data_IF_956637135888
#
_entry.id   IF_956637135888
#
_cell.length_a   1.000
_cell.length_b   1.000
_cell.length_c   1.000
_cell.angle_alpha   90.00
_cell.angle_beta   90.00
_cell.angle_gamma   90.00
#
_symmetry.space_group_name_H-M   'P 1'
#
loop_
_entity.id
_entity.type
_entity.pdbx_description
1 polymer ?
#
# COMPACT_ATOMS: atom_id res chain seq x y z
N UNK A 1 -91.33 -11.95 -41.25
CA UNK A 1 -90.70 -13.21 -41.15
C UNK A 1 -90.63 -13.09 -39.73
N UNK A 2 -91.27 -13.69 -38.91
CA UNK A 2 -91.34 -14.53 -38.28
C UNK A 2 -90.34 -15.10 -37.45
N UNK A 3 -90.23 -16.01 -36.25
CA UNK A 3 -91.56 -16.30 -35.20
C UNK A 3 -90.89 -16.88 -34.18
N UNK A 4 -91.33 -16.35 -32.47
CA UNK A 4 -92.68 -16.18 -32.26
C UNK A 4 -93.13 -16.07 -30.60
N UNK A 5 -93.43 -15.18 -29.61
CA UNK A 5 -94.49 -15.46 -29.17
C UNK A 5 -94.90 -16.39 -27.63
N UNK A 6 -95.30 -15.61 -26.60
CA UNK A 6 -95.42 -15.83 -25.18
C UNK A 6 -94.59 -15.58 -23.79
N UNK A 7 -95.12 -14.87 -22.66
CA UNK A 7 -96.09 -15.17 -21.67
C UNK A 7 -95.79 -16.30 -20.58
N UNK A 8 -96.00 -16.67 -19.89
CA UNK A 8 -96.01 -15.61 -18.90
C UNK A 8 -95.46 -16.43 -17.27
N UNK A 9 -96.23 -16.22 -16.37
CA UNK A 9 -96.61 -15.28 -15.49
C UNK A 9 -96.17 -15.29 -14.01
N UNK A 10 -97.01 -13.83 -13.08
CA UNK A 10 -97.11 -13.94 -11.62
C UNK A 10 -95.46 -13.88 -10.86
N UNK A 11 -95.03 -12.58 -10.08
CA UNK A 11 -96.15 -12.13 -9.05
C UNK A 11 -95.77 -13.10 -7.65
N UNK A 12 -95.73 -12.29 -6.52
CA UNK A 12 -95.41 -12.27 -5.24
C UNK A 12 -94.40 -12.90 -4.24
N UNK A 13 -94.06 -12.63 -3.28
CA UNK A 13 -94.30 -11.53 -2.48
C UNK A 13 -93.24 -11.75 -1.46
N UNK A 14 -93.65 -10.39 -0.69
CA UNK A 14 -92.68 -10.41 0.67
C UNK A 14 -91.76 -10.62 1.52
N UNK A 15 -90.77 -10.11 1.84
CA UNK A 15 -90.43 -10.10 3.58
C UNK A 15 -89.45 -11.64 3.93
N UNK A 16 -88.56 -11.47 4.79
CA UNK A 16 -88.45 -10.72 6.18
C UNK A 16 -86.83 -10.65 6.21
N UNK A 17 -86.77 -9.68 6.93
CA UNK A 17 -85.74 -9.35 8.00
C UNK A 17 -84.12 -10.63 8.51
N UNK A 18 -83.56 -10.80 8.80
CA UNK A 18 -82.32 -10.76 9.81
C UNK A 18 -80.93 -11.07 9.69
N UNK A 19 -80.41 -10.68 10.97
CA UNK A 19 -79.08 -10.76 11.31
C UNK A 19 -78.54 -11.88 10.71
N UNK A 20 -77.44 -12.08 10.69
CA UNK A 20 -75.61 -11.45 11.46
C UNK A 20 -74.41 -11.84 10.82
N UNK A 21 -73.69 -11.06 10.69
CA UNK A 21 -72.00 -11.46 10.38
C UNK A 21 -70.92 -10.63 11.37
N UNK A 22 -70.55 -10.61 12.16
CA UNK A 22 -68.68 -10.18 11.93
C UNK A 22 -68.02 -9.94 11.26
N UNK A 23 -67.68 -8.86 10.73
CA UNK A 23 -66.26 -8.86 9.92
C UNK A 23 -65.12 -7.93 10.93
N UNK A 24 -63.97 -8.40 11.13
CA UNK A 24 -62.76 -7.71 12.05
C UNK A 24 -61.97 -7.09 10.26
N UNK A 25 -61.79 -6.30 10.20
CA UNK A 25 -60.90 -5.65 9.46
C UNK A 25 -59.40 -6.08 9.36
N UNK A 26 -58.41 -6.79 9.31
CA UNK A 26 -57.29 -7.38 8.80
C UNK A 26 -56.59 -6.13 9.68
N UNK A 27 -55.72 -6.29 10.39
CA UNK A 27 -54.22 -5.48 10.52
C UNK A 27 -53.27 -5.46 9.11
N UNK A 28 -53.01 -4.88 8.68
CA UNK A 28 -52.08 -4.83 7.13
C UNK A 28 -50.63 -5.37 7.33
N UNK A 29 -50.06 -5.83 6.31
CA UNK A 29 -48.41 -6.24 6.48
C UNK A 29 -47.28 -5.29 6.32
N UNK A 30 -47.34 -4.28 6.36
CA UNK A 30 -46.29 -3.46 6.60
C UNK A 30 -44.95 -3.73 7.60
N UNK A 31 -45.03 -5.40 8.30
CA UNK A 31 -44.13 -5.60 9.38
C UNK A 31 -43.04 -6.46 8.16
N UNK A 32 -43.40 -6.98 7.22
CA UNK A 32 -42.67 -7.97 6.35
C UNK A 32 -41.54 -7.75 6.07
N UNK A 33 -41.67 -6.67 5.20
CA UNK A 33 -40.79 -5.97 4.31
C UNK A 33 -39.93 -5.35 4.27
N UNK A 34 -39.84 -4.80 5.74
CA UNK A 34 -38.59 -3.70 6.61
C UNK A 34 -38.10 -5.14 7.44
N UNK A 35 -37.93 -6.08 7.38
CA UNK A 35 -37.86 -7.46 8.11
C UNK A 35 -36.77 -8.05 7.29
N UNK A 36 -36.95 -8.18 6.06
CA UNK A 36 -36.31 -8.46 4.88
C UNK A 36 -35.66 -7.58 4.57
N UNK A 37 -35.67 -6.21 4.47
CA UNK A 37 -34.46 -5.44 4.39
C UNK A 37 -33.14 -5.37 5.90
N UNK A 38 -33.95 -5.24 6.50
CA UNK A 38 -32.77 -5.57 8.13
C UNK A 38 -31.91 -7.07 8.05
N UNK A 39 -32.71 -7.97 7.72
CA UNK A 39 -31.62 -9.31 7.48
C UNK A 39 -31.16 -9.05 5.92
N UNK A 40 -30.96 -8.46 5.17
CA UNK A 40 -30.12 -8.30 3.83
C UNK A 40 -29.05 -7.31 4.33
N UNK A 41 -29.40 -5.60 4.91
CA UNK A 41 -28.46 -4.85 5.62
C UNK A 41 -27.22 -5.71 6.82
N UNK A 42 -28.52 -6.71 7.74
CA UNK A 42 -27.26 -7.19 8.55
C UNK A 42 -26.65 -7.88 7.90
N UNK A 43 -26.66 -8.86 6.65
CA UNK A 43 -25.63 -9.78 6.26
C UNK A 43 -25.04 -9.10 5.85
N UNK A 44 -25.32 -8.06 5.13
CA UNK A 44 -24.50 -7.26 4.13
C UNK A 44 -23.18 -6.61 5.40
N UNK A 45 -23.24 -6.24 6.08
CA UNK A 45 -22.56 -5.52 7.27
C UNK A 45 -21.60 -6.65 7.92
N UNK A 46 -22.25 -7.77 8.38
CA UNK A 46 -21.55 -9.18 8.82
C UNK A 46 -20.44 -9.55 7.50
N UNK A 47 -21.05 -9.41 6.39
CA UNK A 47 -19.81 -9.59 5.04
C UNK A 47 -18.76 -8.49 5.15
N UNK A 48 -19.26 -7.68 5.14
CA UNK A 48 -17.76 -6.50 5.81
C UNK A 48 -16.88 -6.56 6.95
N UNK A 49 -18.01 -7.18 8.19
CA UNK A 49 -17.11 -7.35 9.10
C UNK A 49 -16.41 -8.71 9.05
N UNK A 50 -16.65 -9.48 7.95
CA UNK A 50 -16.14 -11.01 8.21
C UNK A 50 -14.33 -10.60 7.53
N UNK A 51 -15.01 -9.62 6.32
CA UNK A 51 -13.60 -9.08 5.44
C UNK A 51 -13.08 -8.06 5.78
N UNK A 52 -12.75 -7.28 6.91
CA UNK A 52 -12.36 -6.32 7.58
C UNK A 52 -10.67 -6.89 8.26
N UNK A 53 -9.99 -6.14 7.57
CA UNK A 53 -8.12 -6.72 8.47
C UNK A 53 -8.56 -5.68 9.40
N UNK A 54 -7.65 -6.37 9.74
CA UNK A 54 -6.84 -5.77 11.37
C UNK A 54 -6.29 -4.32 10.91
N UNK A 55 -7.13 -3.36 11.12
CA UNK A 55 -6.21 -1.53 10.77
C UNK A 55 -4.76 -1.81 11.25
N UNK A 56 -4.62 -2.60 12.62
CA UNK A 56 -3.36 -2.33 13.57
C UNK A 56 -2.25 -3.11 12.97
N UNK A 57 -2.62 -4.53 11.72
CA UNK A 57 -1.90 -5.69 11.42
C UNK A 57 -0.06 -4.71 11.62
N UNK A 58 0.46 -5.91 12.20
CA UNK A 58 1.33 -5.82 12.25
C UNK A 58 2.95 -5.37 11.01
N UNK A 59 2.02 -6.38 10.40
CA UNK A 59 2.72 -6.58 9.05
C UNK A 59 2.84 -4.92 8.03
N UNK A 60 1.66 -4.46 7.83
CA UNK A 60 1.96 -2.70 7.61
C UNK A 60 3.14 -2.02 8.16
N UNK A 61 3.62 -1.18 7.09
CA UNK A 61 4.97 -0.27 7.23
C UNK A 61 4.77 1.16 6.21
N UNK A 62 4.12 1.15 5.64
CA UNK A 62 3.85 1.82 4.26
C UNK A 62 2.67 2.56 4.10
N UNK A 63 2.70 3.93 5.71
CA UNK A 63 1.06 4.42 5.91
C UNK A 63 1.10 5.57 4.72
N UNK A 64 -0.19 6.18 4.64
CA UNK A 64 -0.37 6.79 3.56
C UNK A 64 -0.67 8.61 5.02
N UNK A 65 -0.09 9.88 4.34
CA UNK A 65 -0.40 10.79 5.01
C UNK A 65 -1.55 11.19 5.13
N UNK A 66 -1.91 11.35 6.90
CA UNK A 66 -3.14 12.04 6.56
C UNK A 66 -3.26 13.38 6.21
N UNK A 67 -4.69 13.16 6.10
CA UNK A 67 -5.32 14.19 4.81
C UNK A 67 -5.35 15.54 5.56
N UNK A 68 -5.16 15.69 6.97
CA UNK A 68 -5.62 16.89 7.67
C UNK A 68 -3.64 17.11 7.74
N UNK A 69 -2.70 16.80 7.68
CA UNK A 69 -1.33 17.26 7.25
C UNK A 69 -1.07 17.61 5.97
N UNK A 70 -1.50 16.52 4.76
CA UNK A 70 -1.40 17.15 3.49
C UNK A 70 -2.02 18.54 3.03
N UNK A 71 -2.80 18.50 3.61
CA UNK A 71 -4.05 20.05 3.48
C UNK A 71 -2.92 21.53 3.47
N UNK A 72 -1.91 21.71 4.22
CA UNK A 72 -1.47 22.59 4.68
C UNK A 72 0.15 22.55 3.84
N UNK A 73 0.71 21.71 3.17
CA UNK A 73 1.95 21.90 2.45
C UNK A 73 2.05 19.76 1.58
N UNK A 74 1.02 19.73 0.90
CA UNK A 74 0.51 19.20 -0.03
C UNK A 74 1.87 18.57 -1.01
N UNK A 75 2.61 19.42 -1.81
CA UNK A 75 3.59 18.83 -2.69
C UNK A 75 4.88 19.28 -1.48
N UNK A 76 4.91 19.02 -0.33
CA UNK A 76 6.10 18.21 0.35
C UNK A 76 5.87 17.11 0.81
N UNK A 77 4.94 15.88 0.16
CA UNK A 77 4.61 14.28 0.79
C UNK A 77 4.14 13.52 -0.96
N UNK A 78 4.35 14.31 -1.64
CA UNK A 78 3.99 13.88 -3.78
C UNK A 78 5.44 13.59 -3.84
N UNK A 79 5.70 12.85 -4.78
CA UNK A 79 7.36 12.71 -5.37
C UNK A 79 7.18 13.67 -6.57
N UNK A 80 8.50 14.23 -7.20
CA UNK A 80 8.17 15.13 -8.19
C UNK A 80 8.93 14.76 -9.65
N UNK A 81 10.13 13.98 -9.47
CA UNK A 81 10.46 13.32 -10.31
C UNK A 81 10.38 11.54 -10.48
N UNK A 82 10.13 10.81 -9.27
CA UNK A 82 10.20 9.74 -9.45
C UNK A 82 9.19 8.47 -8.77
N UNK A 83 8.12 8.03 -9.11
CA UNK A 83 7.09 7.20 -8.93
C UNK A 83 8.06 5.65 -8.40
N UNK A 84 7.96 5.16 -6.60
CA UNK A 84 8.27 3.99 -6.20
C UNK A 84 7.19 3.23 -5.55
N UNK A 85 6.91 2.19 -5.81
CA UNK A 85 5.85 1.43 -5.00
C UNK A 85 4.22 2.10 -5.57
N UNK A 86 3.34 1.55 -5.20
CA UNK A 86 2.08 1.43 -5.93
C UNK A 86 1.21 3.14 -5.98
N UNK A 87 1.37 3.97 -4.30
CA UNK A 87 0.96 4.83 -4.04
C UNK A 87 1.11 6.06 -5.11
N UNK A 88 1.61 6.51 -6.32
CA UNK A 88 1.81 6.99 -7.46
C UNK A 88 2.14 6.58 -8.29
N UNK A 89 2.21 4.98 -8.69
CA UNK A 89 2.27 4.35 -9.82
C UNK A 89 1.03 5.11 -11.30
N UNK A 90 1.03 4.93 -12.10
CA UNK A 90 0.82 5.09 -13.47
C UNK A 90 0.46 7.24 -13.24
N UNK A 91 1.12 7.51 -12.33
CA UNK A 91 1.03 9.53 -12.54
C UNK A 91 1.48 9.74 -13.77
N UNK A 92 0.74 10.37 -14.58
CA UNK A 92 1.09 10.62 -16.04
C UNK A 92 2.25 11.77 -15.72
N UNK A 93 2.20 12.74 -14.90
CA UNK A 93 3.40 13.68 -14.65
C UNK A 93 4.94 12.98 -14.28
N UNK A 94 4.88 11.73 -13.50
CA UNK A 94 6.07 11.06 -13.41
C UNK A 94 6.70 10.21 -14.74
N UNK A 95 5.71 9.66 -15.56
CA UNK A 95 5.82 9.13 -16.72
C UNK A 95 7.34 8.72 -17.50
N UNK A 96 7.88 10.08 -17.46
CA UNK A 96 9.21 10.46 -17.85
C UNK A 96 10.61 9.02 -17.25
N UNK A 97 10.16 9.10 -15.94
CA UNK A 97 11.12 8.31 -15.14
C UNK A 97 10.36 6.88 -15.08
N UNK A 98 9.56 6.55 -15.42
CA UNK A 98 9.11 4.69 -16.32
C UNK A 98 9.87 4.87 -17.13
N UNK A 99 9.87 5.28 -17.59
CA UNK A 99 11.11 5.23 -19.20
C UNK A 99 12.87 4.88 -18.83
N UNK A 100 13.40 5.60 -17.87
CA UNK A 100 14.48 5.59 -17.30
C UNK A 100 14.93 4.59 -16.39
N UNK A 101 13.97 3.88 -15.40
CA UNK A 101 13.74 2.37 -14.57
C UNK A 101 13.93 1.54 -15.44
N UNK A 102 13.34 1.94 -16.58
CA UNK A 102 13.27 0.88 -17.76
C UNK A 102 14.78 0.58 -18.37
N UNK A 103 15.30 1.52 -19.03
CA UNK A 103 16.29 1.90 -19.32
C UNK A 103 17.60 1.48 -17.90
N UNK A 104 17.33 1.57 -16.65
CA UNK A 104 18.51 1.26 -15.54
C UNK A 104 18.52 -0.27 -15.68
N UNK A 105 17.12 -0.65 -15.53
CA UNK A 105 16.64 -2.77 -15.86
C UNK A 105 17.70 -2.98 -17.31
N UNK A 106 17.48 -2.28 -18.26
CA UNK A 106 17.90 -2.80 -19.67
C UNK A 106 19.69 -2.75 -19.05
N UNK A 107 20.29 -2.06 -18.63
CA UNK A 107 21.56 -1.99 -18.71
C UNK A 107 21.80 -2.76 -17.89
N UNK A 108 21.40 -2.97 -16.25
CA UNK A 108 21.54 -4.25 -15.83
C UNK A 108 21.60 -5.39 -16.08
N UNK A 109 20.54 -5.87 -16.97
CA UNK A 109 20.30 -6.92 -17.68
C UNK A 109 21.86 -7.03 -18.93
N UNK A 110 21.90 -6.28 -19.20
CA UNK A 110 23.29 -6.07 -20.23
C UNK A 110 24.55 -7.07 -20.01
N UNK A 111 24.44 -5.82 -18.38
CA UNK A 111 25.91 -6.01 -17.44
C UNK A 111 26.12 -7.45 -17.43
N UNK A 112 24.91 -7.95 -16.61
CA UNK A 112 25.00 -9.63 -16.02
C UNK A 112 25.87 -9.84 -14.62
N UNK A 113 25.68 -8.84 -14.08
CA UNK A 113 25.99 -9.44 -12.70
C UNK A 113 26.34 -10.52 -12.29
N UNK A 114 25.52 -11.30 -12.47
CA UNK A 114 25.73 -12.69 -12.01
C UNK A 114 25.51 -13.62 -13.41
N UNK A 115 25.65 -15.15 -13.35
CA UNK A 115 24.77 -15.88 -14.67
C UNK A 115 23.16 -16.54 -14.50
N UNK A 116 22.62 -15.81 -13.44
CA UNK A 116 21.67 -15.61 -12.85
C UNK A 116 20.49 -14.54 -12.79
N UNK A 117 21.58 -13.56 -13.35
CA UNK A 117 20.86 -12.09 -13.78
C UNK A 117 19.90 -12.07 -15.18
N UNK A 118 18.78 -12.54 -15.15
CA UNK A 118 17.83 -12.85 -15.73
C UNK A 118 16.76 -12.25 -15.56
N UNK A 119 16.00 -11.68 -16.52
CA UNK A 119 14.24 -11.18 -16.41
C UNK A 119 13.48 -12.48 -15.63
N UNK A 120 13.40 -13.26 -16.33
CA UNK A 120 12.45 -14.62 -15.51
C UNK A 120 13.03 -14.64 -13.84
N UNK A 121 14.77 -14.64 -13.65
CA UNK A 121 15.11 -15.41 -12.51
C UNK A 121 14.58 -13.77 -11.31
N UNK A 122 14.64 -12.31 -11.76
CA UNK A 122 14.08 -11.22 -11.44
C UNK A 122 12.47 -11.40 -10.46
N UNK A 123 11.92 -12.01 -12.04
CA UNK A 123 10.18 -11.93 -11.95
C UNK A 123 9.95 -13.41 -10.70
N UNK A 124 10.81 -14.49 -10.94
CA UNK A 124 10.44 -15.31 -10.12
C UNK A 124 11.56 -14.96 -8.54
N UNK A 125 11.88 -14.46 -8.25
CA UNK A 125 12.42 -13.79 -6.55
C UNK A 125 11.34 -13.07 -6.06
N UNK A 126 10.73 -12.56 -7.22
CA UNK A 126 9.44 -11.20 -6.25
C UNK A 126 7.85 -11.70 -6.04
N UNK A 127 7.68 -12.94 -6.88
CA UNK A 127 6.36 -13.72 -6.88
C UNK A 127 6.06 -14.48 -5.79
N UNK A 128 6.89 -15.34 -5.01
CA UNK A 128 6.52 -15.56 -4.09
C UNK A 128 6.12 -14.62 -2.66
N UNK A 129 7.06 -13.46 -2.51
CA UNK A 129 7.09 -12.78 -1.63
C UNK A 129 5.97 -11.48 -1.86
N UNK A 130 5.27 -11.28 -3.10
CA UNK A 130 4.52 -10.50 -2.98
C UNK A 130 3.24 -10.16 -2.75
N UNK A 131 2.20 -11.13 -2.12
CA UNK A 131 1.15 -10.79 -1.26
C UNK A 131 1.86 -10.63 0.09
N UNK A 132 2.73 -11.47 0.84
CA UNK A 132 3.46 -10.27 2.07
C UNK A 132 4.23 -8.89 1.88
N UNK A 133 4.28 -8.49 0.18
CA UNK A 133 4.77 -7.22 0.59
C UNK A 133 3.35 -6.31 -0.52
N UNK A 134 2.17 -6.92 -0.42
CA UNK A 134 0.98 -6.21 -0.52
C UNK A 134 0.37 -5.77 0.96
N UNK A 135 0.57 -6.65 2.00
CA UNK A 135 0.26 -6.67 3.11
C UNK A 135 0.95 -5.45 3.70
N UNK A 136 1.80 -4.96 2.92
CA UNK A 136 3.04 -3.90 3.99
C UNK A 136 2.52 -2.38 3.78
N UNK A 137 1.54 -2.37 3.01
CA UNK A 137 0.77 -1.07 2.69
C UNK A 137 -0.58 -0.72 3.51
N UNK A 138 -0.88 0.17 4.14
CA UNK A 138 -1.89 0.56 4.52
C UNK A 138 -2.96 0.68 3.87
N UNK A 139 -3.28 1.20 2.45
CA UNK A 139 -4.41 1.13 1.68
C UNK A 139 -4.69 0.51 0.79
N UNK A 140 -5.87 0.14 0.29
CA UNK A 140 -5.91 -1.37 -0.76
C UNK A 140 -5.20 -0.84 -2.17
N UNK A 141 -4.37 -2.08 -2.36
CA UNK A 141 -3.82 -1.73 -3.71
C UNK A 141 -4.69 -1.75 -5.08
N UNK A 142 -4.74 -0.69 -5.98
CA UNK A 142 -5.88 -0.97 -7.09
C UNK A 142 -5.17 -1.34 -8.58
N UNK A 143 -4.15 -1.99 -8.78
CA UNK A 143 -3.73 -2.19 -9.66
C UNK A 143 -3.90 -4.26 -9.93
N UNK A 144 -3.73 -4.40 -10.90
CA UNK A 144 -3.56 -6.17 -11.13
C UNK A 144 -2.54 -6.43 -10.62
N UNK A 145 -2.43 -8.22 -10.04
CA UNK A 145 -1.24 -8.92 -9.62
C UNK A 145 -0.30 -8.62 -9.95
N UNK A 146 -0.15 -9.03 -11.47
CA UNK A 146 0.78 -9.66 -12.53
C UNK A 146 1.54 -7.15 -12.58
N UNK A 147 0.79 -7.09 -12.63
CA UNK A 147 1.55 -5.08 -12.92
C UNK A 147 1.69 -4.36 -11.30
N UNK A 148 1.10 -5.07 -10.11
CA UNK A 148 1.73 -5.02 -8.84
C UNK A 148 3.34 -6.08 -8.82
N UNK A 149 3.50 -6.93 -9.25
CA UNK A 149 4.55 -7.90 -9.53
C UNK A 149 5.90 -7.33 -10.22
N UNK A 150 5.64 -6.68 -11.29
CA UNK A 150 6.01 -5.96 -12.76
C UNK A 150 6.63 -4.47 -11.89
N UNK A 151 6.23 -3.85 -11.48
CA UNK A 151 6.37 -2.34 -10.62
C UNK A 151 7.37 -2.75 -9.33
N UNK A 152 7.14 -3.96 -8.47
CA UNK A 152 8.01 -4.13 -7.45
C UNK A 152 9.38 -4.94 -8.17
N UNK A 153 9.25 -5.07 -9.46
CA UNK A 153 10.78 -5.20 -10.39
C UNK A 153 11.50 -4.75 -10.49
N UNK A 154 10.80 -3.71 -11.52
CA UNK A 154 11.42 -2.31 -12.21
C UNK A 154 11.72 -1.42 -10.81
N UNK A 155 10.94 -1.02 -10.07
CA UNK A 155 11.18 -0.14 -8.94
C UNK A 155 12.31 -1.04 -7.84
N UNK A 156 12.52 -2.04 -7.87
CA UNK A 156 13.71 -2.89 -6.84
C UNK A 156 14.92 -2.84 -7.58
N UNK A 157 14.97 -3.04 -8.96
CA UNK A 157 16.34 -3.18 -9.87
C UNK A 157 16.83 -1.56 -10.09
N UNK A 158 16.21 -0.57 -10.31
CA UNK A 158 16.37 0.47 -10.28
C UNK A 158 16.88 1.13 -9.00
N UNK A 159 15.88 1.18 -8.26
CA UNK A 159 16.58 1.40 -6.44
C UNK A 159 17.91 0.79 -6.07
N UNK A 160 18.56 -0.46 -6.81
CA UNK A 160 19.54 -1.04 -6.72
C UNK A 160 20.56 -0.53 -7.05
N UNK A 161 20.55 -0.12 -8.61
CA UNK A 161 21.59 0.02 -9.72
C UNK A 161 21.34 1.74 -9.78
N UNK A 162 20.56 2.40 -8.82
CA UNK A 162 20.68 3.46 -8.40
C UNK A 162 21.98 3.64 -7.54
N UNK A 163 21.79 2.76 -6.70
CA UNK A 163 22.84 3.12 -5.36
C UNK A 163 23.89 2.44 -6.16
N UNK A 164 24.71 0.75 -6.62
CA UNK A 164 25.32 0.50 -7.52
C UNK A 164 26.50 1.90 -7.97
N UNK A 165 25.10 2.55 -8.94
CA UNK A 165 25.82 3.42 -9.57
C UNK A 165 26.44 5.03 -8.75
N UNK A 166 25.59 5.15 -7.88
CA UNK A 166 26.09 6.44 -6.93
C UNK A 166 27.46 5.96 -6.55
N UNK A 167 27.62 5.05 -5.63
CA UNK A 167 28.89 4.48 -5.60
C UNK A 167 29.97 4.36 -6.07
N UNK A 168 30.10 4.56 -7.58
CA UNK A 168 30.70 4.17 -8.81
C UNK A 168 31.23 2.52 -8.21
N UNK A 169 30.21 1.46 -8.06
CA UNK A 169 30.13 -0.12 -7.82
C UNK A 169 29.74 -0.62 -9.15
N UNK A 170 29.80 0.07 -10.14
CA UNK A 170 29.83 -0.14 -11.66
C UNK A 170 30.11 1.01 -12.81
N UNK A 171 30.15 0.50 -14.10
CA UNK A 171 30.62 1.33 -14.61
C UNK A 171 29.24 2.16 -15.07
N UNK A 172 29.32 3.34 -15.24
CA UNK A 172 28.38 4.16 -15.66
C UNK A 172 28.64 4.69 -16.77
N UNK A 173 27.58 4.55 -18.06
CA UNK A 173 28.03 5.19 -19.20
C UNK A 173 28.14 6.80 -19.20
N UNK A 174 28.69 6.98 -20.21
CA UNK A 174 28.72 8.24 -19.91
C UNK A 174 27.63 9.52 -20.07
N UNK A 175 27.09 9.10 -20.61
CA UNK A 175 25.04 9.48 -21.45
C UNK A 175 24.24 9.41 -20.11
N UNK A 176 24.50 9.20 -18.61
CA UNK A 176 23.50 9.27 -17.88
C UNK A 176 23.05 10.38 -16.95
N UNK A 177 21.96 10.65 -17.50
CA UNK A 177 21.42 12.05 -17.34
C UNK A 177 21.35 12.38 -16.00
N UNK A 178 20.50 11.54 -15.18
CA UNK A 178 20.27 11.37 -13.86
C UNK A 178 21.80 12.11 -13.02
N UNK A 179 22.29 11.28 -13.32
CA UNK A 179 24.18 11.79 -12.40
C UNK A 179 24.76 12.73 -12.83
N UNK A 180 23.95 13.38 -14.31
CA UNK A 180 25.02 14.72 -15.39
C UNK A 180 24.48 16.00 -14.53
N UNK A 181 23.33 15.96 -13.31
CA UNK A 181 22.87 17.51 -13.43
C UNK A 181 22.13 17.16 -11.57
N UNK A 182 22.74 17.69 -10.99
CA UNK A 182 23.15 17.49 -9.23
C UNK A 182 21.64 17.95 -8.96
N UNK A 183 20.87 18.53 -9.56
CA UNK A 183 19.10 19.10 -9.24
C UNK A 183 18.52 17.50 -9.64
N UNK A 184 18.72 17.13 -10.73
CA UNK A 184 18.17 15.43 -10.71
C UNK A 184 18.00 14.51 -9.54
N UNK A 185 19.42 14.33 -9.44
CA UNK A 185 20.42 13.44 -8.33
C UNK A 185 19.79 13.73 -7.00
N UNK A 186 19.41 15.10 -6.45
CA UNK A 186 19.24 15.82 -5.06
C UNK A 186 17.38 14.98 -5.35
N UNK A 187 16.79 15.41 -6.55
CA UNK A 187 15.13 15.32 -6.76
C UNK A 187 14.78 13.55 -6.75
N UNK A 188 15.43 12.62 -7.12
CA UNK A 188 15.55 11.72 -7.16
C UNK A 188 15.72 10.96 -5.37
N UNK A 189 16.92 11.64 -4.91
CA UNK A 189 17.52 11.26 -3.22
C UNK A 189 15.71 11.65 -2.59
N UNK A 190 15.14 13.15 -2.67
CA UNK A 190 13.91 13.08 -1.85
C UNK A 190 13.21 12.35 -2.20
N UNK A 191 12.61 12.13 -3.24
CA UNK A 191 11.88 11.16 -3.70
C UNK A 191 11.37 9.77 -3.17
N UNK A 192 12.87 9.34 -3.22
CA UNK A 192 13.12 8.02 -2.01
C UNK A 192 12.90 8.13 -0.46
N UNK A 193 13.04 9.03 -0.17
CA UNK A 193 12.81 9.62 0.93
C UNK A 193 11.47 9.98 1.30
N UNK A 194 10.34 9.83 0.59
CA UNK A 194 9.08 9.99 0.69
C UNK A 194 8.09 8.97 1.39
N UNK A 195 7.05 9.02 2.11
CA UNK A 195 7.26 8.00 3.25
C UNK A 195 6.16 7.29 2.27
N UNK A 196 5.28 7.51 1.48
CA UNK A 196 4.19 7.04 0.38
C UNK A 196 4.97 6.73 -0.80
N UNK A 197 6.24 6.87 -0.77
CA UNK A 197 7.44 6.48 -1.95
C UNK A 197 7.99 5.48 -1.83
N UNK A 198 7.44 4.40 -1.69
CA UNK A 198 8.15 2.95 -0.83
C UNK A 198 8.40 2.01 -0.94
N UNK A 199 8.80 0.86 -1.33
CA UNK A 199 9.17 -0.64 -1.03
C UNK A 199 9.27 -0.92 -0.28
N UNK A 200 8.62 -2.67 0.17
CA UNK A 200 8.66 -3.34 1.64
C UNK A 200 10.76 -3.57 0.97
N UNK A 201 11.11 -3.50 2.41
CA UNK A 201 12.60 -3.69 2.11
C UNK A 201 12.90 -4.95 1.46
N UNK A 202 12.10 -6.43 1.54
CA UNK A 202 12.68 -7.70 1.15
C UNK A 202 12.42 -7.68 -0.20
N UNK A 203 12.13 -6.39 -1.24
CA UNK A 203 11.78 -6.77 -2.66
C UNK A 203 13.24 -5.76 -2.65
N UNK A 204 14.11 -5.49 -2.19
CA UNK A 204 15.20 -4.76 -2.25
C UNK A 204 16.43 -5.90 -1.75
N UNK A 205 16.52 -6.81 -0.84
CA UNK A 205 17.08 -7.75 -0.29
C UNK A 205 16.77 -8.52 -1.18
N UNK A 206 15.88 -9.06 -1.81
CA UNK A 206 15.64 -10.17 -2.64
C UNK A 206 16.25 -9.88 -4.64
N UNK A 207 16.24 -8.19 -4.88
CA UNK A 207 16.33 -8.20 -6.47
C UNK A 207 18.26 -8.02 -5.96
N UNK A 208 19.00 -7.39 -4.51
CA UNK A 208 19.68 -6.81 -4.46
C UNK A 208 21.19 -8.07 -4.93
N UNK A 209 20.57 -9.05 -3.86
CA UNK A 209 21.28 -10.60 -4.00
C UNK A 209 21.63 -11.42 -5.75
N UNK A 210 20.51 -10.78 -6.30
CA UNK A 210 20.58 -11.60 -7.94
C UNK A 210 21.40 -10.41 -8.78
N UNK A 211 21.84 -8.94 -8.29
CA UNK A 211 22.28 -7.85 -9.03
C UNK A 211 23.11 -7.40 -8.86
N UNK A 212 23.73 -7.59 -7.60
CA UNK A 212 25.23 -7.45 -6.75
C UNK A 212 26.23 -8.03 -7.68
N UNK A 213 27.76 -7.64 -8.15
CA UNK A 213 28.58 -8.64 -8.71
C UNK A 213 29.49 -9.26 -7.15
N UNK A 214 30.19 -10.01 -7.38
CA UNK A 214 31.08 -10.12 -6.33
C UNK A 214 32.29 -9.32 -5.93
N UNK A 215 31.81 -8.81 -4.64
CA UNK A 215 33.17 -7.97 -3.72
C UNK A 215 32.21 -6.41 -4.00
N UNK A 216 30.64 -6.02 -4.52
CA UNK A 216 30.70 -4.67 -4.27
C UNK A 216 30.24 -4.84 -3.01
N UNK A 217 29.94 -3.82 -2.59
CA UNK A 217 29.26 -3.64 -0.95
C UNK A 217 27.96 -3.48 -1.10
N UNK A 218 28.03 -4.43 0.74
CA UNK A 218 26.49 -4.53 1.04
C UNK A 218 25.30 -3.31 0.38
N UNK A 219 23.89 -3.55 -0.13
CA UNK A 219 23.41 -2.67 -0.17
C UNK A 219 22.91 -1.91 1.00
N UNK A 220 23.00 -2.22 2.16
CA UNK A 220 23.08 -1.55 3.28
C UNK A 220 24.45 -0.40 3.49
N UNK A 221 25.33 -0.34 2.88
CA UNK A 221 26.40 0.03 2.80
C UNK A 221 26.55 1.10 1.55
N UNK A 222 26.06 0.70 0.49
CA UNK A 222 25.64 1.86 -0.75
C UNK A 222 24.64 2.48 -0.24
N UNK A 223 23.54 2.32 0.52
CA UNK A 223 22.96 3.04 0.58
C UNK A 223 23.50 4.94 1.65
N UNK A 224 24.28 3.80 2.64
CA UNK A 224 24.66 4.90 4.38
C UNK A 224 25.38 5.91 3.25
N UNK A 225 26.23 4.83 2.22
CA UNK A 225 27.72 5.80 1.70
C UNK A 225 26.88 7.18 0.94
N UNK A 226 25.58 6.73 0.17
CA UNK A 226 24.80 7.91 -0.58
C UNK A 226 24.18 8.72 0.38
N UNK A 227 23.43 8.54 1.13
CA UNK A 227 22.80 9.22 2.34
C UNK A 227 23.92 9.94 3.57
N UNK A 228 25.09 9.70 3.07
CA UNK A 228 26.61 10.32 3.94
C UNK A 228 26.92 11.43 3.16
N UNK A 229 26.73 11.10 1.45
CA UNK A 229 27.29 12.49 0.89
C UNK A 229 26.24 13.31 0.84
N UNK A 230 24.83 12.71 0.83
CA UNK A 230 23.91 13.85 0.47
C UNK A 230 23.54 14.30 1.63
N UNK A 231 23.62 14.09 2.95
CA UNK A 231 23.75 14.88 4.26
C UNK A 231 24.75 15.40 4.76
N UNK A 232 25.96 15.80 3.62
CA UNK A 232 26.86 16.51 3.97
C UNK A 232 27.98 16.03 5.25
N UNK A 233 27.89 14.63 5.30
CA UNK A 233 28.81 13.95 6.08
C UNK A 233 28.51 13.50 7.36
N UNK A 234 27.04 13.78 7.76
CA UNK A 234 26.16 12.98 8.70
C UNK A 234 26.13 11.37 8.54
N UNK A 235 26.84 11.23 9.57
CA UNK A 235 27.59 9.45 9.57
C UNK A 235 26.76 8.84 10.29
N UNK A 236 25.27 8.37 9.72
CA UNK A 236 24.15 7.52 10.79
C UNK A 236 25.29 5.93 10.54
N UNK A 237 24.67 5.53 12.05
CA UNK A 237 25.38 3.79 12.86
C UNK A 237 23.95 3.00 12.72
N UNK A 238 23.91 2.44 11.82
CA UNK A 238 23.07 1.23 11.48
C UNK A 238 23.15 0.68 12.93
N UNK A 239 22.16 -0.04 13.80
CA UNK A 239 22.59 -1.09 14.76
C UNK A 239 22.14 -1.65 14.10
N UNK A 240 22.68 -2.88 13.96
CA UNK A 240 22.85 -4.16 13.31
C UNK A 240 22.00 -5.39 13.33
N UNK A 241 21.35 -5.04 14.99
CA UNK A 241 19.76 -5.68 15.48
C UNK A 241 18.63 -5.41 14.63
N UNK A 242 18.20 -4.18 13.85
CA UNK A 242 17.09 -3.70 13.25
C UNK A 242 16.85 -4.49 12.14
N UNK A 243 15.69 -4.89 12.27
CA UNK A 243 15.19 -5.25 10.91
C UNK A 243 14.37 -3.37 10.10
N UNK A 244 14.95 -3.84 8.97
CA UNK A 244 14.57 -2.68 8.44
C UNK A 244 13.31 -3.00 7.20
N UNK A 245 12.49 -1.91 7.55
CA UNK A 245 10.80 -2.31 7.13
C UNK A 245 10.61 -2.02 5.19
N UNK A 246 11.18 -0.31 5.18
CA UNK A 246 11.49 0.00 3.98
C UNK A 246 12.61 1.03 3.93
N UNK A 247 12.66 1.84 2.49
CA UNK A 247 14.38 2.34 2.80
C UNK A 247 14.04 3.70 3.54
N UNK A 248 13.22 4.16 3.84
CA UNK A 248 13.49 5.46 4.92
C UNK A 248 13.34 4.73 6.15
N UNK A 249 12.61 3.63 6.88
CA UNK A 249 12.54 3.30 7.47
C UNK A 249 14.19 3.03 8.08
N UNK A 250 14.86 2.07 7.12
CA UNK A 250 16.23 2.15 7.33
C UNK A 250 16.99 3.59 7.78
N UNK A 251 16.53 4.33 7.11
CA UNK A 251 17.55 5.73 6.94
C UNK A 251 17.34 5.87 8.43
N UNK A 252 16.09 6.38 9.00
CA UNK A 252 15.57 6.87 10.38
C UNK A 252 15.94 6.21 11.60
N UNK A 253 16.28 4.54 11.16
CA UNK A 253 16.79 3.44 12.15
C UNK A 253 18.43 4.18 12.44
N UNK A 254 18.91 4.11 11.45
CA UNK A 254 20.08 4.51 11.43
C UNK A 254 20.84 5.63 12.17
N UNK A 255 19.76 6.66 11.90
CA UNK A 255 19.79 8.24 12.56
C UNK A 255 19.71 8.14 14.13
N UNK A 256 18.67 7.32 14.28
CA UNK A 256 18.16 6.69 15.94
C UNK A 256 19.64 5.94 16.44
N UNK A 257 19.96 4.77 15.60
CA UNK A 257 21.28 4.43 16.47
C UNK A 257 22.21 4.87 16.42
N UNK A 258 22.71 6.57 16.07
CA UNK A 258 23.55 7.57 15.99
C UNK A 258 23.74 7.94 17.48
N UNK A 259 22.59 8.37 17.62
CA UNK A 259 22.06 8.93 19.34
C UNK A 259 22.67 7.91 20.31
N UNK A 260 23.24 8.08 21.22
CA UNK A 260 23.40 7.18 22.96
C UNK A 260 21.69 6.97 23.08
N UNK A 261 21.76 5.78 23.25
CA UNK A 261 20.68 5.24 24.20
C UNK A 261 20.92 5.95 25.61
N UNK A 262 20.08 7.13 25.60
CA UNK A 262 20.12 7.52 26.92
C UNK A 262 19.38 6.37 28.37
N UNK A 263 20.68 6.14 28.93
CA UNK A 263 20.01 4.94 29.54
C UNK A 263 18.69 5.50 30.29
N UNK A 264 17.58 5.17 30.49
CA UNK A 264 16.27 4.65 30.44
C UNK A 264 16.52 4.58 32.49
N UNK A 265 16.88 5.61 33.36
CA UNK A 265 16.95 5.16 34.61
C UNK A 265 15.12 5.12 35.23
N UNK A 266 15.09 3.65 34.78
CA UNK A 266 13.60 3.05 34.82
C UNK A 266 13.77 2.38 36.52
N UNK A 267 15.14 3.04 37.27
CA UNK A 267 15.35 2.92 38.93
C UNK A 267 14.60 4.01 39.94
N UNK A 268 14.54 4.83 39.03
CA UNK A 268 14.53 6.25 39.96
C UNK A 268 12.19 6.43 40.53
N UNK A 269 12.15 5.87 39.17
CA UNK A 269 11.11 6.61 39.02
C UNK A 269 9.59 5.43 40.00
N UNK A 270 10.34 4.71 40.73
CA UNK A 270 8.87 3.41 41.17
C UNK A 270 9.33 3.75 42.90
N UNK A 271 10.45 4.70 43.04
CA UNK A 271 11.08 4.64 44.36
C UNK A 271 10.31 6.19 44.89
N UNK A 272 10.11 7.12 44.22
CA UNK A 272 9.60 8.41 44.38
C UNK A 272 7.62 8.16 44.83
N UNK A 273 7.33 7.35 44.14
CA UNK A 273 6.03 7.52 43.88
C UNK A 273 5.88 6.25 45.40
N UNK A 274 6.32 5.47 45.88
CA UNK A 274 6.03 4.66 47.10
C UNK A 274 6.44 5.73 48.50
N UNK A 275 6.89 6.48 48.47
CA UNK A 275 7.16 7.85 49.69
C UNK A 275 5.99 8.84 49.99
N UNK A 276 5.19 8.91 48.70
CA UNK A 276 4.01 9.71 48.89
C UNK A 276 3.04 9.06 49.47
N UNK A 277 2.90 7.93 49.73
CA UNK A 277 1.21 7.12 49.91
C UNK A 277 1.41 6.49 51.29
N UNK A 278 2.42 6.65 52.55
CA UNK A 278 3.03 6.08 53.89
C UNK A 278 3.06 7.30 54.76
#
# INVERSE_FOLDING_TARGET
MTTDINTSDHSVIESENDQEEESVPMENDDNNENRDEDELLSSSIQEKVNHASDPFSVHRCIYRIPGVLSKHKEKAFVPIVVSIGPSHHGNENLQAMEEVKLWYLHCLLDRKPTPETDMESLVKAIRPIQQACQECYEEKIHISNDEFLEMMVIDGCFISEFFLRFANEVNVDNEDGLFSTSWMLLAVINDLLLLENQLPWRVLDCLFELTCESGTSSLLGLINSTFKAYTGGLSAKPSGTAKHRHLLDFIRNSFLGSYPESQSDESTRDSEAIQMLG
#
